data_IF_461346426714
#
_entry.id   IF_461346426714
#
_cell.length_a   1.000
_cell.length_b   1.000
_cell.length_c   1.000
_cell.angle_alpha   90.00
_cell.angle_beta   90.00
_cell.angle_gamma   90.00
#
_symmetry.space_group_name_H-M   'P 1'
#
loop_
_entity.id
_entity.type
_entity.pdbx_description
1 polymer ?
#
# COMPACT_ATOMS: atom_id res chain seq x y z
N UNK A 1 13.89 2.75 -31.99
CA UNK A 1 13.95 4.59 -31.77
C UNK A 1 13.96 4.75 -30.49
N UNK A 2 15.01 5.48 -29.97
CA UNK A 2 14.51 6.11 -28.53
C UNK A 2 13.79 7.57 -28.44
N UNK A 3 13.28 7.55 -27.67
CA UNK A 3 12.60 9.29 -27.37
C UNK A 3 13.02 9.49 -25.45
N UNK A 4 13.44 10.68 -25.43
CA UNK A 4 14.16 11.28 -24.41
C UNK A 4 13.55 11.73 -23.36
N UNK A 5 13.19 10.57 -22.09
CA UNK A 5 12.56 11.15 -21.17
C UNK A 5 13.79 11.67 -20.11
N UNK A 6 13.45 13.16 -21.07
CA UNK A 6 14.41 14.32 -20.19
C UNK A 6 13.67 14.77 -18.93
N UNK A 7 14.24 14.25 -17.93
CA UNK A 7 13.87 13.95 -16.25
C UNK A 7 13.93 15.74 -15.89
N UNK A 8 13.25 16.47 -16.33
CA UNK A 8 13.21 17.59 -15.44
C UNK A 8 13.30 17.47 -13.76
N UNK A 9 14.70 17.43 -13.53
CA UNK A 9 14.32 17.40 -11.40
C UNK A 9 13.44 18.51 -11.30
N UNK A 10 12.39 18.44 -10.71
CA UNK A 10 11.18 19.22 -10.31
C UNK A 10 11.94 19.32 -8.66
N UNK A 11 12.18 20.93 -8.20
CA UNK A 11 12.39 21.19 -7.09
C UNK A 11 11.09 21.35 -6.25
N UNK A 12 10.86 20.47 -5.44
CA UNK A 12 9.58 20.72 -4.51
C UNK A 12 9.24 20.93 -3.43
N UNK A 13 9.38 22.30 -3.57
CA UNK A 13 8.81 23.22 -2.05
C UNK A 13 7.18 22.99 -1.73
N UNK A 14 7.09 22.74 -0.59
CA UNK A 14 5.42 22.82 0.03
C UNK A 14 5.32 23.76 0.96
N UNK A 15 4.40 24.93 0.94
CA UNK A 15 3.87 25.54 1.53
C UNK A 15 3.27 24.42 3.27
N UNK A 16 3.13 25.84 4.31
CA UNK A 16 2.29 25.40 4.94
C UNK A 16 0.98 24.96 5.54
N UNK A 17 0.20 25.07 3.81
CA UNK A 17 -0.97 25.08 3.64
C UNK A 17 -0.97 23.63 2.61
N UNK A 18 -0.14 22.88 2.38
CA UNK A 18 0.03 21.42 1.94
C UNK A 18 -0.08 22.13 0.31
N UNK A 19 0.02 23.30 -0.34
CA UNK A 19 0.23 23.15 -1.86
C UNK A 19 1.25 22.93 -2.44
N UNK A 20 1.69 22.83 -3.71
CA UNK A 20 2.25 22.44 -4.82
C UNK A 20 2.81 23.74 -5.17
N UNK A 21 4.04 24.15 -5.28
CA UNK A 21 4.48 25.52 -6.52
C UNK A 21 5.23 24.68 -7.27
N UNK A 22 5.37 24.45 -8.81
CA UNK A 22 5.87 23.75 -9.17
C UNK A 22 6.57 24.97 -10.21
N UNK A 23 7.65 25.38 -9.84
CA UNK A 23 8.16 26.39 -10.68
C UNK A 23 9.24 25.97 -11.76
N UNK A 24 8.50 26.19 -13.34
CA UNK A 24 8.84 25.69 -14.60
C UNK A 24 10.32 26.42 -14.42
N UNK A 25 11.27 25.47 -14.72
CA UNK A 25 12.69 25.76 -14.38
C UNK A 25 12.80 26.66 -15.47
N UNK A 26 13.67 27.88 -15.62
CA UNK A 26 14.27 28.76 -16.64
C UNK A 26 15.51 27.59 -16.83
N UNK A 27 15.71 27.24 -17.86
CA UNK A 27 17.01 26.95 -18.19
C UNK A 27 18.17 28.42 -18.49
N UNK A 28 19.53 28.45 -17.70
CA UNK A 28 20.12 29.74 -18.30
C UNK A 28 21.00 29.08 -19.57
N UNK A 29 21.10 30.40 -20.32
CA UNK A 29 22.14 29.65 -21.76
C UNK A 29 23.62 29.17 -21.72
N UNK A 30 23.43 28.74 -22.20
CA UNK A 30 24.87 28.19 -22.13
C UNK A 30 26.18 28.87 -22.20
N UNK A 31 26.36 30.36 -22.68
CA UNK A 31 26.40 31.27 -22.62
C UNK A 31 26.78 31.68 -21.34
N UNK A 32 26.16 31.67 -20.21
CA UNK A 32 26.36 32.05 -18.89
C UNK A 32 26.67 31.10 -17.82
N UNK A 33 25.96 29.30 -18.62
CA UNK A 33 27.00 28.25 -17.72
C UNK A 33 28.23 28.26 -17.74
N UNK A 34 28.87 28.27 -19.56
CA UNK A 34 30.04 28.36 -19.38
C UNK A 34 31.24 29.76 -18.59
N UNK A 35 30.01 30.45 -18.38
CA UNK A 35 30.88 31.78 -17.71
C UNK A 35 31.34 31.44 -16.52
N UNK A 36 30.21 30.78 -15.84
CA UNK A 36 30.12 30.32 -14.43
C UNK A 36 30.83 28.74 -13.79
N UNK A 37 31.57 27.98 -15.33
CA UNK A 37 31.79 26.83 -14.99
C UNK A 37 33.51 26.80 -15.51
N UNK A 38 33.75 27.90 -16.11
CA UNK A 38 35.51 28.37 -16.58
C UNK A 38 35.91 29.52 -16.23
N UNK A 39 35.97 29.60 -14.54
CA UNK A 39 36.86 31.14 -14.21
C UNK A 39 38.36 30.63 -15.07
N UNK A 40 38.42 31.13 -16.06
CA UNK A 40 39.98 31.38 -17.02
C UNK A 40 40.58 31.86 -16.67
N UNK A 41 41.44 31.99 -15.45
CA UNK A 41 43.02 32.69 -15.69
C UNK A 41 43.12 34.51 -15.71
N UNK A 42 44.32 34.95 -15.58
CA UNK A 42 44.78 36.13 -14.64
C UNK A 42 45.25 37.19 -14.10
N UNK A 43 44.75 38.09 -13.91
CA UNK A 43 45.33 39.21 -13.35
C UNK A 43 45.62 40.61 -14.93
N UNK A 44 46.06 41.47 -14.60
CA UNK A 44 47.31 41.97 -13.56
C UNK A 44 46.37 43.59 -12.45
N UNK A 45 47.53 43.89 -11.22
CA UNK A 45 47.79 44.82 -10.39
C UNK A 45 48.77 45.91 -11.15
N UNK A 46 48.59 47.38 -10.63
CA UNK A 46 48.80 47.34 -9.17
C UNK A 46 48.86 48.36 -8.59
N UNK A 47 48.67 48.68 -7.36
CA UNK A 47 49.25 49.73 -6.38
C UNK A 47 49.09 49.68 -4.65
N UNK A 48 50.22 50.44 -3.87
CA UNK A 48 50.36 49.69 -2.74
C UNK A 48 50.83 51.16 -2.18
N UNK A 49 51.83 51.68 -1.08
CA UNK A 49 50.96 50.97 0.56
C UNK A 49 50.48 52.26 1.09
N UNK A 50 50.89 52.85 2.68
CA UNK A 50 51.27 51.79 3.51
C UNK A 50 50.61 52.32 5.18
N UNK A 51 51.12 51.58 5.47
CA UNK A 51 51.15 52.24 7.71
C UNK A 51 49.72 51.75 8.60
N UNK A 52 49.58 50.95 9.48
CA UNK A 52 51.04 50.74 10.60
C UNK A 52 50.96 49.53 10.92
N UNK A 53 51.93 48.74 11.61
CA UNK A 53 52.01 47.92 12.40
C UNK A 53 51.85 47.60 13.75
N UNK A 54 51.38 47.01 14.36
CA UNK A 54 51.48 46.69 16.09
C UNK A 54 51.31 45.31 16.29
N UNK A 55 52.48 44.41 16.86
CA UNK A 55 52.11 43.20 17.27
C UNK A 55 51.75 43.09 18.87
N UNK A 56 50.76 41.95 19.19
CA UNK A 56 50.14 41.86 20.46
C UNK A 56 50.65 41.12 21.70
N UNK A 57 50.46 41.31 23.05
CA UNK A 57 49.89 40.51 23.61
C UNK A 57 49.71 41.56 25.16
N UNK A 58 48.69 41.05 26.18
CA UNK A 58 48.50 39.62 26.57
C UNK A 58 46.44 39.27 26.81
N UNK A 59 46.15 38.07 27.32
CA UNK A 59 45.32 37.70 28.09
C UNK A 59 44.33 37.11 27.28
N UNK A 60 44.02 35.42 28.16
CA UNK A 60 42.75 34.67 27.93
C UNK A 60 41.49 34.87 28.61
N UNK A 61 40.46 35.06 28.43
CA UNK A 61 39.51 34.13 28.78
C UNK A 61 37.98 33.34 27.90
N UNK A 62 38.13 32.56 27.99
CA UNK A 62 36.16 31.51 27.77
C UNK A 62 35.38 32.66 27.54
N UNK A 63 34.75 32.64 26.67
CA UNK A 63 33.24 32.49 26.21
C UNK A 63 32.17 32.24 25.23
N UNK A 64 31.58 31.60 24.96
CA UNK A 64 30.17 31.34 23.94
C UNK A 64 29.37 30.26 24.01
N UNK A 65 28.60 30.02 24.77
CA UNK A 65 27.91 28.91 25.17
C UNK A 65 26.74 28.39 24.41
N UNK A 66 26.63 29.89 23.05
CA UNK A 66 24.75 29.88 22.49
C UNK A 66 24.66 28.62 21.54
N UNK A 67 25.72 28.10 21.24
CA UNK A 67 25.30 26.95 19.48
C UNK A 67 24.34 25.65 20.61
N UNK A 68 24.36 25.34 21.86
CA UNK A 68 23.62 24.51 22.38
C UNK A 68 22.51 25.25 22.32
N UNK A 69 22.16 26.33 23.19
CA UNK A 69 20.50 26.62 22.66
C UNK A 69 19.50 26.32 21.48
N UNK A 70 20.39 26.60 20.22
CA UNK A 70 19.61 26.50 18.84
C UNK A 70 19.74 24.93 18.36
N UNK A 71 20.77 24.25 18.73
CA UNK A 71 20.89 22.86 18.20
C UNK A 71 19.32 22.18 19.42
N UNK A 72 18.98 22.51 20.43
CA UNK A 72 18.04 22.03 21.50
C UNK A 72 16.90 22.48 20.97
N UNK A 73 16.15 23.84 20.37
CA UNK A 73 15.04 24.31 19.87
C UNK A 73 14.58 23.15 18.00
N UNK A 74 15.45 23.65 17.73
CA UNK A 74 15.74 22.50 16.18
C UNK A 74 15.36 21.53 16.83
N UNK A 75 15.59 20.80 17.45
CA UNK A 75 15.37 19.27 17.39
C UNK A 75 13.55 19.49 18.37
N UNK A 76 12.95 19.99 18.80
CA UNK A 76 11.54 19.97 19.78
C UNK A 76 10.71 20.82 18.28
N UNK A 77 11.56 21.33 17.48
CA UNK A 77 10.55 21.50 16.55
C UNK A 77 10.12 20.44 15.26
N UNK A 78 11.52 19.73 14.53
CA UNK A 78 11.57 18.59 14.41
C UNK A 78 10.77 17.52 15.30
N UNK A 79 10.83 17.41 16.04
CA UNK A 79 9.95 16.17 16.96
C UNK A 79 8.37 16.58 17.09
N UNK A 80 8.01 17.93 17.12
CA UNK A 80 6.97 18.14 16.62
C UNK A 80 6.15 17.95 15.38
N UNK A 81 7.05 18.34 14.23
CA UNK A 81 6.59 18.01 12.71
C UNK A 81 6.48 16.23 12.72
N UNK A 82 8.10 15.81 13.40
CA UNK A 82 8.01 14.18 13.85
C UNK A 82 6.17 13.46 14.12
N UNK A 83 5.79 14.27 15.30
CA UNK A 83 4.87 13.98 15.69
C UNK A 83 3.05 14.26 14.85
N UNK A 84 3.25 15.35 14.03
CA UNK A 84 2.10 15.45 12.90
C UNK A 84 2.25 14.37 11.92
N UNK A 85 3.43 14.25 11.33
CA UNK A 85 3.62 13.15 10.42
C UNK A 85 3.22 11.66 10.80
N UNK A 86 3.72 11.81 11.96
CA UNK A 86 3.37 10.17 12.84
C UNK A 86 1.27 10.17 13.27
N UNK A 87 1.00 10.86 13.15
CA UNK A 87 -0.76 11.04 13.91
C UNK A 87 -0.83 11.65 11.76
N UNK A 88 -1.06 12.40 11.00
CA UNK A 88 -1.33 11.86 9.78
C UNK A 88 -1.14 10.65 9.33
N UNK A 89 -0.28 9.76 9.34
CA UNK A 89 0.19 8.02 8.94
C UNK A 89 -0.88 7.44 10.07
N UNK A 90 -1.20 7.70 10.85
CA UNK A 90 -2.12 7.19 12.05
C UNK A 90 -3.79 6.96 11.46
N UNK A 91 -3.91 8.37 11.26
CA UNK A 91 -4.83 8.98 10.52
C UNK A 91 -5.28 8.19 9.03
N UNK A 92 -4.37 7.91 8.09
CA UNK A 92 -4.45 7.49 6.93
C UNK A 92 -4.64 6.00 7.12
N UNK A 93 -3.68 5.19 8.10
CA UNK A 93 -3.83 3.51 8.13
C UNK A 93 -5.10 3.11 8.48
N UNK A 94 -5.88 4.22 9.52
CA UNK A 94 -7.51 4.37 9.99
C UNK A 94 -8.21 4.14 8.75
N UNK A 95 -7.99 5.11 7.47
CA UNK A 95 -8.76 5.49 6.78
C UNK A 95 -8.48 4.06 5.38
N UNK A 96 -7.54 3.50 5.80
CA UNK A 96 -7.01 2.49 4.71
C UNK A 96 -7.65 1.45 5.14
N UNK A 97 -7.34 1.08 6.77
CA UNK A 97 -8.46 -0.38 7.40
C UNK A 97 -10.23 -0.26 6.89
N UNK A 98 -10.45 1.18 6.77
CA UNK A 98 -11.81 0.80 6.82
C UNK A 98 -11.86 0.75 5.21
N UNK A 99 -11.32 0.98 4.27
CA UNK A 99 -11.46 0.79 2.76
C UNK A 99 -11.29 -0.74 2.57
N UNK A 100 -10.12 -1.56 3.42
CA UNK A 100 -9.93 -2.99 3.70
C UNK A 100 -11.19 -3.71 3.94
N UNK A 101 -11.87 -3.56 5.26
CA UNK A 101 -12.98 -3.81 6.13
C UNK A 101 -14.26 -3.74 4.59
N UNK A 102 -14.68 -2.50 4.28
CA UNK A 102 -15.82 -2.58 3.10
C UNK A 102 -15.41 -3.71 2.36
N UNK A 103 -13.89 -3.41 1.41
CA UNK A 103 -14.05 -4.34 0.58
C UNK A 103 -14.19 -5.91 0.91
N UNK A 104 -13.29 -6.20 2.37
CA UNK A 104 -13.67 -7.73 2.51
C UNK A 104 -15.07 -7.87 2.66
N UNK A 105 -15.94 -6.71 3.50
CA UNK A 105 -17.19 -7.12 3.67
C UNK A 105 -18.24 -7.77 1.93
N UNK A 106 -17.66 -7.03 1.09
CA UNK A 106 -18.39 -6.92 0.24
C UNK A 106 -18.05 -8.16 -0.42
N UNK A 107 -16.97 -8.78 -0.74
CA UNK A 107 -15.99 -10.28 -0.97
C UNK A 107 -16.97 -11.12 -0.01
N UNK A 108 -16.99 -11.20 1.21
CA UNK A 108 -17.71 -11.89 2.16
C UNK A 108 -19.07 -12.12 1.47
N UNK A 109 -19.90 -10.81 0.88
CA UNK A 109 -21.15 -11.21 0.96
C UNK A 109 -21.88 -11.91 -0.40
N UNK A 110 -20.36 -11.89 -1.69
CA UNK A 110 -20.15 -12.49 -3.06
C UNK A 110 -20.03 -14.00 -2.56
N UNK A 111 -19.27 -14.34 -1.66
CA UNK A 111 -18.60 -15.83 -1.61
C UNK A 111 -19.78 -15.89 -0.77
N UNK A 112 -20.82 -15.80 0.20
CA UNK A 112 -21.94 -16.42 0.91
C UNK A 112 -22.78 -16.55 -0.47
N UNK A 113 -23.13 -15.65 -0.59
CA UNK A 113 -24.28 -15.80 -2.37
C UNK A 113 -23.87 -16.86 -3.35
N UNK A 114 -22.28 -16.98 -3.11
CA UNK A 114 -21.96 -17.95 -4.30
C UNK A 114 -21.85 -19.75 -3.51
N UNK A 115 -22.12 -19.85 -1.98
CA UNK A 115 -22.03 -20.74 -0.89
C UNK A 115 -23.39 -21.11 -1.25
N UNK A 116 -24.29 -20.47 -0.81
CA UNK A 116 -25.52 -20.56 -0.79
C UNK A 116 -26.07 -21.46 -2.18
N UNK A 117 -25.25 -20.80 -3.43
CA UNK A 117 -26.32 -21.75 -4.65
C UNK A 117 -25.42 -22.67 -4.57
N UNK A 118 -23.87 -22.98 -4.44
CA UNK A 118 -23.35 -24.51 -4.24
C UNK A 118 -24.17 -25.48 -3.38
N UNK A 119 -24.68 -25.35 -2.19
CA UNK A 119 -25.31 -25.66 -1.46
C UNK A 119 -26.61 -26.27 -1.55
N UNK A 120 -27.81 -24.91 -1.93
CA UNK A 120 -28.67 -25.55 -2.79
C UNK A 120 -28.64 -26.36 -4.03
N UNK A 121 -27.65 -26.60 -5.30
CA UNK A 121 -27.35 -27.40 -6.01
C UNK A 121 -27.23 -28.94 -5.18
N UNK A 122 -26.17 -28.29 -4.48
CA UNK A 122 -25.65 -30.01 -3.93
C UNK A 122 -27.17 -30.70 -3.15
N UNK A 123 -27.99 -30.00 -2.22
CA UNK A 123 -29.02 -30.15 -1.69
C UNK A 123 -30.14 -30.94 -2.87
N UNK A 124 -30.06 -29.79 -3.69
CA UNK A 124 -31.60 -30.75 -4.72
C UNK A 124 -30.90 -31.71 -5.60
N UNK A 125 -29.61 -32.09 -5.59
CA UNK A 125 -29.17 -33.70 -6.45
C UNK A 125 -29.11 -34.67 -5.09
N UNK A 126 -28.75 -33.95 -4.35
CA UNK A 126 -28.35 -35.18 -3.00
C UNK A 126 -30.28 -35.84 -2.49
N UNK A 127 -30.90 -34.96 -2.70
CA UNK A 127 -32.43 -35.10 -2.95
C UNK A 127 -33.08 -35.87 -3.99
N UNK A 128 -32.43 -35.72 -4.84
CA UNK A 128 -32.98 -36.41 -6.53
C UNK A 128 -32.22 -37.42 -5.93
N UNK A 129 -31.01 -38.22 -5.72
CA UNK A 129 -30.62 -39.28 -5.79
C UNK A 129 -31.14 -40.25 -4.53
N UNK A 130 -31.33 -39.43 -3.25
CA UNK A 130 -31.92 -40.23 -2.24
C UNK A 130 -33.25 -40.65 -2.56
N UNK A 131 -34.39 -39.73 -3.25
CA UNK A 131 -35.57 -39.89 -3.61
C UNK A 131 -35.61 -41.40 -4.78
N UNK A 132 -34.98 -41.40 -6.00
CA UNK A 132 -34.71 -42.55 -6.64
C UNK A 132 -33.71 -43.54 -6.10
N UNK A 133 -32.78 -43.82 -5.57
CA UNK A 133 -32.51 -44.81 -4.31
C UNK A 133 -33.32 -45.48 -3.28
N UNK A 134 -34.56 -44.49 -2.90
CA UNK A 134 -36.19 -45.03 -1.98
C UNK A 134 -36.53 -45.80 -3.11
N UNK A 135 -36.96 -44.96 -4.20
CA UNK A 135 -37.81 -45.70 -5.15
C UNK A 135 -37.11 -46.86 -5.95
N UNK A 136 -36.00 -47.60 -6.06
CA UNK A 136 -35.07 -48.47 -6.40
C UNK A 136 -35.32 -49.51 -5.22
N UNK A 137 -35.04 -49.06 -3.76
CA UNK A 137 -35.71 -50.10 -2.80
C UNK A 137 -37.06 -50.65 -2.75
N UNK A 138 -37.74 -49.89 -2.88
CA UNK A 138 -39.02 -50.05 -2.65
C UNK A 138 -39.68 -50.87 -3.85
N UNK A 139 -39.08 -51.00 -5.13
CA UNK A 139 -38.94 -51.91 -6.34
C UNK A 139 -38.85 -53.26 -6.36
N UNK A 140 -37.63 -52.99 -5.37
CA UNK A 140 -37.04 -54.61 -5.22
C UNK A 140 -37.91 -55.18 -3.97
N UNK A 141 -38.11 -54.48 -2.86
CA UNK A 141 -38.58 -55.11 -1.84
C UNK A 141 -39.93 -55.65 -2.40
N UNK A 142 -40.51 -54.98 -3.60
CA UNK A 142 -41.96 -55.63 -3.92
C UNK A 142 -41.43 -56.67 -5.31
N UNK A 143 -40.56 -56.90 -5.95
CA UNK A 143 -40.18 -57.51 -6.52
C UNK A 143 -39.78 -58.98 -5.71
N UNK A 144 -39.13 -58.64 -4.79
CA UNK A 144 -39.16 -59.85 -3.29
C UNK A 144 -40.37 -60.34 -2.97
N UNK A 145 -41.20 -59.62 -2.77
CA UNK A 145 -42.87 -60.49 -2.14
C UNK A 145 -43.35 -60.84 -3.12
N UNK A 146 -43.45 -60.39 -4.45
CA UNK A 146 -44.21 -60.89 -5.67
C UNK A 146 -43.47 -62.03 -5.88
N UNK A 147 -42.39 -62.40 -5.57
CA UNK A 147 -41.46 -64.02 -5.99
C UNK A 147 -41.71 -64.80 -4.40
N UNK A 148 -41.79 -64.20 -3.41
CA UNK A 148 -42.01 -64.97 -2.57
C UNK A 148 -43.59 -65.38 -2.16
N UNK A 149 -44.71 -64.97 -2.57
CA UNK A 149 -45.93 -65.40 -3.09
C UNK A 149 -45.78 -66.19 -4.22
N UNK A 150 -45.52 -66.19 -5.62
CA UNK A 150 -45.39 -66.91 -6.06
C UNK A 150 -45.10 -68.54 -5.89
N UNK A 151 -43.71 -68.27 -5.14
CA UNK A 151 -43.05 -69.35 -4.89
C UNK A 151 -44.19 -70.15 -3.48
N UNK A 152 -44.67 -69.51 -2.67
CA UNK A 152 -45.43 -70.10 -1.97
C UNK A 152 -47.25 -70.33 -2.79
N UNK A 153 -47.65 -70.12 -3.55
CA UNK A 153 -48.93 -70.72 -4.15
C UNK A 153 -48.31 -71.94 -4.68
N UNK A 154 -47.05 -71.57 -5.50
CA UNK A 154 -46.42 -72.83 -6.44
C UNK A 154 -46.32 -74.12 -5.60
N UNK A 155 -46.34 -73.77 -4.08
CA UNK A 155 -45.85 -74.84 -3.07
C UNK A 155 -47.36 -75.86 -2.95
N UNK A 156 -48.08 -74.76 -2.40
CA UNK A 156 -49.55 -75.24 -2.27
C UNK A 156 -50.43 -75.86 -3.36
N UNK A 157 -50.13 -75.13 -4.61
CA UNK A 157 -50.86 -76.27 -5.63
C UNK A 157 -50.25 -77.60 -5.85
N UNK A 158 -48.80 -77.91 -4.77
CA UNK A 158 -48.27 -79.00 -5.04
C UNK A 158 -48.34 -80.02 -4.26
N UNK A 159 -48.77 -79.67 -2.96
CA UNK A 159 -49.03 -80.74 -1.84
C UNK A 159 -50.37 -81.50 -2.08
N UNK A 160 -50.58 -82.59 -2.17
CA UNK A 160 -52.02 -83.83 -2.77
C UNK A 160 -52.98 -83.58 -1.91
#
# INVERSE_FOLDING_TARGET
>A
MGDSSSKTRVSFEADENDNITVVKRIRLSDNVINRMREPSSPAPKPRTPPQSQYTPQPSPPLAKPLKRKKIKAATEEERLKAKSFAKKLEEKERELKRQDEFHMDQLARLEERSAQFYKVTTEELTQFVCSTLQAIRQILANCLNIRCLFGACSRAVKTP
#
